data_IF_638309011319
#
_entry.id   IF_638309011319
#
_cell.length_a   1.000
_cell.length_b   1.000
_cell.length_c   1.000
_cell.angle_alpha   90.00
_cell.angle_beta   90.00
_cell.angle_gamma   90.00
#
_symmetry.space_group_name_H-M   'P 1'
#
loop_
_entity.id
_entity.type
_entity.pdbx_description
1 polymer ?
#
# COMPACT_ATOMS: atom_id res chain seq x y z
N UNK A 1 33.26 2.73 -1.09
CA UNK A 1 32.96 2.33 0.54
C UNK A 1 33.16 0.53 -0.07
N UNK A 2 34.43 0.16 0.61
CA UNK A 2 34.52 -1.41 0.35
C UNK A 2 33.38 -1.84 1.90
N UNK A 3 33.16 -2.99 2.22
CA UNK A 3 32.63 -3.75 3.39
C UNK A 3 32.47 -5.07 2.49
N UNK A 4 33.57 -6.02 3.09
CA UNK A 4 33.67 -7.37 2.89
C UNK A 4 34.13 -7.58 1.06
N UNK A 5 32.87 -8.37 0.61
CA UNK A 5 33.24 -8.47 -0.87
C UNK A 5 32.10 -7.60 -1.62
N UNK A 6 31.54 -6.60 -0.43
CA UNK A 6 30.61 -5.67 -1.53
C UNK A 6 31.34 -4.63 -1.43
N UNK A 7 31.41 -3.44 -2.67
CA UNK A 7 31.78 -2.55 -3.44
C UNK A 7 30.30 -1.41 -3.57
N UNK A 8 30.20 -0.44 -2.26
CA UNK A 8 29.45 0.65 -2.14
C UNK A 8 29.55 1.54 -3.10
N UNK A 9 29.08 1.57 -4.82
CA UNK A 9 29.96 2.50 -5.66
C UNK A 9 29.03 3.94 -5.49
N UNK A 10 27.71 4.00 -5.70
CA UNK A 10 26.90 5.38 -5.76
C UNK A 10 25.85 4.61 -5.18
N UNK A 11 25.20 6.47 -4.29
CA UNK A 11 24.23 6.19 -3.39
C UNK A 11 23.09 6.43 -4.74
N UNK A 12 22.27 5.34 -4.46
CA UNK A 12 20.95 5.77 -5.68
C UNK A 12 19.68 5.76 -4.67
N UNK A 13 19.36 5.74 -3.08
CA UNK A 13 18.15 6.65 -2.69
C UNK A 13 18.31 6.61 -1.22
N UNK A 14 17.71 7.29 -0.55
CA UNK A 14 17.49 7.62 0.79
C UNK A 14 16.40 7.49 1.67
N UNK A 15 16.15 6.35 2.27
CA UNK A 15 14.74 5.82 2.75
C UNK A 15 14.63 6.65 4.29
N UNK A 16 13.75 6.32 4.97
CA UNK A 16 13.63 6.91 6.54
C UNK A 16 14.74 6.22 7.64
N UNK A 17 14.96 4.85 7.11
CA UNK A 17 15.96 3.99 7.78
C UNK A 17 17.09 3.96 7.36
N UNK A 18 17.78 4.27 6.65
CA UNK A 18 18.85 4.47 5.95
C UNK A 18 19.48 4.90 4.45
N UNK A 19 20.32 4.74 3.84
CA UNK A 19 20.95 4.81 2.58
C UNK A 19 21.22 3.84 1.84
N UNK A 20 20.52 3.51 0.37
CA UNK A 20 20.45 2.61 -0.69
C UNK A 20 21.85 2.96 -1.54
N UNK A 21 22.48 1.88 -2.12
CA UNK A 21 23.75 2.60 -2.67
C UNK A 21 23.67 1.15 -4.44
N UNK A 22 23.80 1.67 -4.93
CA UNK A 22 24.18 0.82 -5.94
C UNK A 22 25.55 -0.39 -5.61
N UNK A 23 25.88 -1.23 -5.79
CA UNK A 23 26.76 -2.42 -5.15
C UNK A 23 27.17 -3.15 -6.16
N UNK A 24 28.75 -3.85 -6.04
CA UNK A 24 28.98 -4.82 -6.89
C UNK A 24 29.99 -5.66 -5.90
N UNK A 25 29.56 -7.23 -6.25
CA UNK A 25 30.64 -8.10 -5.22
C UNK A 25 31.83 -8.48 -6.27
N UNK A 26 32.62 -8.52 -5.41
CA UNK A 26 33.75 -9.13 -6.38
C UNK A 26 33.77 -10.44 -6.83
N UNK A 27 34.23 -10.84 -7.87
CA UNK A 27 33.85 -11.89 -8.84
C UNK A 27 32.52 -11.91 -9.30
N UNK A 28 31.75 -11.11 -9.18
CA UNK A 28 30.34 -11.08 -9.88
C UNK A 28 30.26 -9.33 -11.15
N UNK A 29 29.79 -10.13 -12.12
CA UNK A 29 29.42 -8.78 -12.77
C UNK A 29 27.83 -7.93 -13.19
N UNK A 30 27.02 -8.84 -11.51
CA UNK A 30 25.80 -8.10 -11.56
C UNK A 30 25.94 -6.81 -10.34
N UNK A 31 25.20 -6.28 -10.64
CA UNK A 31 24.69 -4.69 -9.72
C UNK A 31 23.80 -5.37 -8.85
N UNK A 32 23.65 -4.40 -7.66
CA UNK A 32 22.81 -4.80 -6.47
C UNK A 32 22.69 -3.60 -5.56
N UNK A 33 21.73 -3.97 -4.97
CA UNK A 33 20.96 -2.52 -4.01
C UNK A 33 21.34 -2.49 -3.01
N UNK A 34 22.18 -1.86 -2.18
CA UNK A 34 22.41 -2.49 -0.98
C UNK A 34 22.10 -1.15 -0.04
N UNK A 35 21.11 -1.30 0.92
CA UNK A 35 20.20 -0.50 2.03
C UNK A 35 21.50 -0.96 3.08
N UNK A 36 21.84 0.26 3.87
CA UNK A 36 22.43 0.64 4.92
C UNK A 36 21.88 1.12 5.84
N UNK A 37 22.27 0.92 7.09
CA UNK A 37 21.66 1.22 8.30
C UNK A 37 22.27 1.39 9.64
N UNK A 38 22.74 2.67 9.96
CA UNK A 38 23.89 3.20 11.07
C UNK A 38 23.27 2.44 12.66
N UNK A 39 23.77 1.94 12.89
CA UNK A 39 23.72 0.77 14.47
C UNK A 39 23.24 1.78 15.55
N UNK A 40 24.32 3.03 15.47
CA UNK A 40 24.13 3.93 16.14
C UNK A 40 22.50 4.68 16.61
N UNK A 41 21.63 4.51 15.11
CA UNK A 41 20.47 4.91 15.19
C UNK A 41 19.04 4.02 15.81
N UNK A 42 19.75 2.73 14.85
CA UNK A 42 18.54 1.62 15.56
C UNK A 42 18.63 0.72 16.68
N UNK A 43 19.64 0.44 17.05
CA UNK A 43 19.82 -0.60 18.50
C UNK A 43 19.56 0.17 20.19
N UNK A 44 18.74 -0.81 20.78
CA UNK A 44 17.93 -0.43 21.45
C UNK A 44 16.55 0.39 20.56
N UNK A 45 16.34 0.34 19.82
CA UNK A 45 14.88 1.16 19.34
C UNK A 45 13.93 0.22 18.59
N UNK A 46 13.22 0.49 18.36
CA UNK A 46 11.49 0.06 17.90
C UNK A 46 12.28 -0.48 16.29
N UNK A 47 12.99 0.32 15.36
CA UNK A 47 13.43 0.07 14.40
C UNK A 47 14.43 -1.70 14.25
N UNK A 48 15.17 -1.22 15.26
CA UNK A 48 15.90 -2.64 15.03
C UNK A 48 14.62 -3.99 14.96
N UNK A 49 13.88 -3.97 15.77
CA UNK A 49 12.72 -4.70 15.50
C UNK A 49 12.05 -5.36 14.19
N UNK A 50 12.15 -3.73 13.61
CA UNK A 50 11.34 -3.86 11.93
C UNK A 50 12.53 -3.90 11.45
N UNK A 51 14.09 -3.71 11.14
CA UNK A 51 14.68 -4.17 10.45
C UNK A 51 14.81 -5.93 10.48
N UNK A 52 14.96 -6.87 11.92
CA UNK A 52 14.97 -7.98 12.26
C UNK A 52 13.91 -8.70 11.06
N UNK A 53 12.67 -8.16 11.40
CA UNK A 53 11.72 -8.97 10.91
C UNK A 53 11.69 -8.29 9.06
N UNK A 54 12.21 -7.52 8.59
CA UNK A 54 12.14 -6.89 7.15
C UNK A 54 13.58 -8.61 6.52
N UNK A 55 14.45 -8.71 7.66
CA UNK A 55 15.11 -9.80 7.48
C UNK A 55 15.07 -11.02 7.46
N UNK A 56 13.97 -11.39 8.14
CA UNK A 56 13.17 -12.40 8.32
C UNK A 56 12.46 -12.70 7.25
N UNK A 57 11.36 -12.00 6.68
CA UNK A 57 10.63 -12.20 5.75
C UNK A 57 11.48 -12.20 4.57
N UNK A 58 12.31 -11.32 3.90
CA UNK A 58 12.75 -11.14 2.75
C UNK A 58 13.69 -12.43 2.92
N UNK A 59 14.44 -12.65 3.07
CA UNK A 59 14.53 -14.68 2.92
C UNK A 59 13.64 -15.52 2.88
N UNK A 60 12.65 -15.76 3.16
CA UNK A 60 11.46 -16.42 3.06
C UNK A 60 10.42 -16.11 1.60
N UNK A 61 10.80 -15.06 1.02
CA UNK A 61 10.46 -14.76 -0.13
C UNK A 61 10.92 -14.62 -1.26
N UNK A 62 10.30 -15.91 -2.38
CA UNK A 62 10.82 -16.05 -4.16
C UNK A 62 9.75 -16.01 -4.22
N UNK A 63 9.81 -15.16 -5.21
CA UNK A 63 8.72 -14.20 -6.34
C UNK A 63 9.28 -13.64 -7.35
N UNK A 64 9.28 -13.76 -8.53
CA UNK A 64 9.80 -12.75 -9.75
C UNK A 64 9.50 -11.89 -10.10
N UNK A 65 8.12 -11.12 -8.89
CA UNK A 65 7.61 -10.16 -9.42
C UNK A 65 8.20 -9.10 -7.74
N UNK A 66 9.30 -9.90 -6.76
CA UNK A 66 9.55 -9.61 -5.56
C UNK A 66 10.90 -9.18 -5.52
N UNK A 67 11.58 -7.98 -5.34
CA UNK A 67 13.28 -7.79 -4.97
C UNK A 67 13.61 -8.58 -4.56
N UNK A 68 14.62 -9.41 -5.41
CA UNK A 68 15.19 -10.79 -4.83
C UNK A 68 16.32 -10.39 -3.32
N UNK A 69 16.10 -10.92 -2.10
CA UNK A 69 16.73 -10.85 -1.17
C UNK A 69 18.50 -11.88 -1.48
N UNK A 70 19.61 -11.11 -1.22
CA UNK A 70 20.75 -11.79 -1.49
C UNK A 70 21.66 -12.14 -0.57
N UNK A 71 21.78 -11.45 0.18
CA UNK A 71 22.86 -11.62 1.46
C UNK A 71 22.48 -10.14 2.48
N UNK A 72 22.65 -10.42 3.81
CA UNK A 72 23.09 -9.42 5.04
C UNK A 72 24.54 -9.40 5.56
N UNK A 73 24.81 -8.35 5.77
CA UNK A 73 26.01 -7.80 6.39
C UNK A 73 26.41 -7.13 7.66
N UNK A 74 27.04 -7.00 8.76
CA UNK A 74 27.15 -6.50 9.73
C UNK A 74 28.65 -5.86 10.23
N UNK A 75 28.64 -4.99 10.25
CA UNK A 75 29.98 -4.46 11.03
C UNK A 75 29.74 -3.66 12.35
N UNK A 76 30.56 -3.30 12.77
CA UNK A 76 30.83 -2.48 13.88
C UNK A 76 29.88 -1.22 14.19
N UNK A 77 29.72 -0.80 13.08
CA UNK A 77 29.05 0.60 13.03
C UNK A 77 27.83 0.05 12.06
N UNK A 78 27.68 -0.70 11.13
CA UNK A 78 26.38 -0.75 10.30
C UNK A 78 26.14 -2.16 10.27
N UNK A 79 24.34 -2.22 9.71
CA UNK A 79 23.38 -2.99 8.56
C UNK A 79 23.76 -2.76 7.52
N UNK A 80 23.99 -3.70 6.86
CA UNK A 80 23.72 -3.96 5.35
C UNK A 80 23.03 -4.99 4.56
N UNK A 81 21.37 -4.94 3.86
CA UNK A 81 20.96 -5.29 3.22
C UNK A 81 21.06 -5.29 1.78
N UNK A 82 21.58 -6.37 1.41
CA UNK A 82 21.93 -6.76 -0.44
C UNK A 82 20.51 -7.54 -0.70
N UNK A 83 20.07 -6.87 -1.91
CA UNK A 83 19.31 -7.03 -3.05
C UNK A 83 19.61 -7.25 -3.76
N UNK A 84 18.45 -7.92 -4.90
CA UNK A 84 18.71 -7.55 -6.51
C UNK A 84 18.49 -5.69 -6.64
N UNK A 85 19.26 -5.46 -7.92
CA UNK A 85 18.49 -4.00 -8.34
C UNK A 85 17.87 -4.15 -8.97
N UNK A 86 17.20 -2.92 -9.12
CA UNK A 86 16.00 -2.71 -10.47
C UNK A 86 16.41 -1.51 -11.09
N UNK A 87 16.75 -1.99 -12.52
CA UNK A 87 17.55 -0.53 -13.05
C UNK A 87 16.35 0.30 -13.58
N UNK A 88 14.91 0.18 -13.59
CA UNK A 88 13.72 1.11 -14.20
C UNK A 88 13.75 1.66 -13.06
N UNK A 89 14.09 1.70 -11.94
CA UNK A 89 13.40 2.89 -10.57
C UNK A 89 12.21 2.87 -10.33
N UNK A 90 11.91 4.20 -9.53
CA UNK A 90 10.66 3.89 -9.00
C UNK A 90 9.27 4.13 -9.84
N UNK A 91 7.73 3.49 -9.60
CA UNK A 91 6.90 3.02 -10.40
C UNK A 91 6.15 4.82 -10.55
N UNK A 92 6.69 5.46 -9.00
CA UNK A 92 5.61 7.08 -9.26
C UNK A 92 6.93 7.49 -9.96
N UNK A 93 8.29 7.39 -10.12
CA UNK A 93 9.11 8.33 -10.79
C UNK A 93 8.81 8.07 -12.35
N UNK A 94 8.35 6.74 -12.76
CA UNK A 94 8.01 6.01 -14.11
C UNK A 94 6.29 7.02 -14.55
N UNK A 95 5.48 7.35 -13.73
CA UNK A 95 4.47 7.91 -13.90
C UNK A 95 4.31 9.45 -14.21
N UNK A 96 4.85 9.90 -13.01
CA UNK A 96 5.50 11.57 -13.56
C UNK A 96 6.46 11.62 -14.71
N UNK A 97 7.46 10.51 -15.36
CA UNK A 97 7.85 11.15 -16.40
C UNK A 97 7.17 10.70 -17.64
N UNK A 98 6.16 9.43 -17.54
CA UNK A 98 4.95 9.54 -18.52
C UNK A 98 3.97 10.28 -18.90
N UNK A 99 3.49 11.18 -17.69
CA UNK A 99 2.52 12.18 -17.64
C UNK A 99 3.23 13.40 -18.07
N UNK A 100 4.48 13.83 -18.20
CA UNK A 100 4.96 14.98 -18.40
C UNK A 100 5.48 14.77 -20.07
N UNK A 101 5.80 13.18 -20.64
CA UNK A 101 6.28 13.07 -21.80
C UNK A 101 4.76 12.83 -22.28
N UNK A 102 3.74 12.67 -22.39
CA UNK A 102 2.39 12.46 -22.81
C UNK A 102 1.16 13.09 -22.76
N UNK A 103 1.66 13.89 -21.35
CA UNK A 103 0.25 15.06 -20.98
C UNK A 103 -1.04 13.90 -20.44
N UNK A 104 -0.77 13.02 -20.42
CA UNK A 104 -1.71 11.65 -19.64
C UNK A 104 -1.37 10.62 -18.55
N UNK A 105 -1.91 9.61 -17.71
CA UNK A 105 -1.95 9.16 -16.90
C UNK A 105 -1.40 7.83 -17.85
N UNK A 106 -1.38 6.94 -17.57
CA UNK A 106 -1.20 5.40 -18.35
C UNK A 106 -2.53 5.01 -18.42
N UNK A 107 -2.20 4.41 -20.00
CA UNK A 107 -3.56 3.94 -20.50
C UNK A 107 -4.17 2.54 -19.16
N UNK A 108 -5.02 1.76 -19.77
CA UNK A 108 -5.61 1.14 -18.93
C UNK A 108 -5.29 -0.34 -19.38
N UNK A 109 -4.60 -0.53 -20.42
CA UNK A 109 -3.37 -1.64 -20.52
C UNK A 109 -2.47 -1.64 -20.26
N UNK A 110 -2.11 -0.34 -20.00
CA UNK A 110 -0.19 -0.86 -19.13
C UNK A 110 -0.74 -0.87 -17.79
N UNK A 111 -2.22 -0.07 -17.40
CA UNK A 111 -2.42 -0.74 -15.69
C UNK A 111 -2.61 -1.83 -15.72
N UNK A 112 -3.46 -2.93 -16.76
CA UNK A 112 -3.95 -4.12 -16.96
C UNK A 112 -2.41 -4.83 -16.39
N UNK A 113 -0.87 -4.66 -17.35
CA UNK A 113 -0.16 -5.27 -17.13
C UNK A 113 0.28 -5.38 -16.01
N UNK A 114 0.61 -4.15 -15.58
CA UNK A 114 1.34 -3.94 -14.02
C UNK A 114 0.04 -4.74 -12.99
N UNK A 115 -0.86 -4.35 -12.82
CA UNK A 115 -1.52 -4.90 -11.79
C UNK A 115 -1.83 -6.45 -11.75
N UNK A 116 -1.86 -7.06 -13.09
CA UNK A 116 -1.62 -8.63 -12.92
C UNK A 116 0.05 -8.59 -12.43
N UNK A 117 1.24 -8.36 -12.77
CA UNK A 117 2.01 -8.70 -11.63
C UNK A 117 2.10 -8.29 -10.43
N UNK A 118 1.12 -7.06 -10.34
CA UNK A 118 1.31 -6.76 -8.86
C UNK A 118 0.40 -7.86 -8.07
N UNK A 119 -0.74 -8.25 -8.51
CA UNK A 119 -1.71 -8.93 -7.96
C UNK A 119 -1.08 -10.49 -7.57
N UNK A 120 -0.75 -10.38 -8.47
CA UNK A 120 0.38 -12.12 -9.19
C UNK A 120 1.47 -12.29 -7.43
N UNK A 121 2.02 -11.08 -7.24
CA UNK A 121 3.29 -10.89 -6.09
C UNK A 121 1.95 -11.23 -4.56
N UNK A 122 1.33 -10.43 -4.44
CA UNK A 122 0.03 -10.12 -3.60
C UNK A 122 -0.28 -11.64 -3.21
N UNK A 123 -1.02 -12.38 -4.59
CA UNK A 123 -1.46 -13.63 -3.71
C UNK A 123 -0.89 -14.12 -3.16
N UNK A 124 0.97 -14.59 -3.82
CA UNK A 124 2.26 -15.01 -3.26
C UNK A 124 2.01 -15.21 -1.39
N UNK A 125 2.43 -13.88 -1.22
CA UNK A 125 2.17 -12.55 0.16
C UNK A 125 1.22 -13.35 0.91
N UNK A 126 0.26 -12.93 0.65
CA UNK A 126 -1.36 -13.16 1.20
C UNK A 126 -1.35 -14.54 1.68
N UNK A 127 -0.67 -15.76 0.78
CA UNK A 127 -1.16 -17.26 1.12
C UNK A 127 -0.16 -17.57 2.04
N UNK A 128 1.13 -16.52 2.33
CA UNK A 128 2.21 -16.77 3.62
C UNK A 128 1.67 -15.97 4.57
N UNK A 129 0.41 -15.49 4.70
CA UNK A 129 -0.31 -14.71 5.61
C UNK A 129 0.48 -13.77 5.92
N UNK A 130 1.23 -13.11 5.10
CA UNK A 130 2.14 -11.86 5.31
C UNK A 130 0.88 -10.33 5.01
N UNK A 131 1.00 -9.47 5.57
CA UNK A 131 0.41 -8.44 4.93
C UNK A 131 1.84 -7.35 5.10
N UNK A 132 1.57 -6.77 3.65
CA UNK A 132 2.82 -5.43 3.86
C UNK A 132 2.79 -3.85 3.84
N UNK A 133 1.44 -3.67 4.42
CA UNK A 133 1.09 -2.45 5.05
C UNK A 133 1.70 -1.13 4.48
N UNK A 134 2.43 -0.57 3.64
CA UNK A 134 3.37 -0.04 2.85
C UNK A 134 3.35 -0.05 1.52
N UNK A 135 2.03 0.09 0.90
CA UNK A 135 2.17 -0.48 -0.49
C UNK A 135 1.52 1.21 -1.16
N UNK A 136 2.74 1.93 -2.08
CA UNK A 136 2.47 2.81 -2.38
C UNK A 136 3.35 2.32 -4.12
N UNK A 137 3.34 3.34 -4.98
CA UNK A 137 3.92 3.24 -5.92
C UNK A 137 5.51 3.29 -6.42
N UNK A 138 5.77 3.85 -4.85
CA UNK A 138 7.39 4.44 -4.33
C UNK A 138 8.12 3.44 -4.13
N UNK A 139 7.30 2.11 -3.66
CA UNK A 139 7.63 0.89 -3.08
C UNK A 139 7.57 -0.69 -4.27
N UNK A 140 7.55 0.22 -5.83
CA UNK A 140 7.00 -0.26 -6.80
C UNK A 140 7.94 -0.45 -7.50
N UNK A 141 9.54 -1.08 -7.82
CA UNK A 141 10.32 -0.58 -8.83
C UNK A 141 9.86 -1.44 -10.01
N UNK A 142 10.91 -1.10 -11.07
CA UNK A 142 10.75 -1.56 -12.68
C UNK A 142 11.95 -2.08 -13.00
N UNK A 143 12.06 -3.32 -13.21
CA UNK A 143 12.98 -3.67 -14.16
C UNK A 143 13.05 -3.86 -15.62
N UNK A 144 13.78 -3.88 -16.37
CA UNK A 144 14.08 -4.04 -17.94
C UNK A 144 15.23 -4.90 -18.28
N UNK A 145 14.71 -5.91 -19.56
CA UNK A 145 15.56 -7.00 -19.95
C UNK A 145 16.66 -6.11 -20.77
N UNK A 146 16.28 -5.11 -21.27
CA UNK A 146 17.01 -4.07 -22.16
C UNK A 146 16.81 -2.60 -22.20
N UNK A 147 18.44 -1.78 -21.86
CA UNK A 147 18.24 -0.17 -22.16
C UNK A 147 17.59 0.43 -22.74
N UNK A 148 17.19 -0.24 -24.15
CA UNK A 148 16.08 0.43 -25.17
C UNK A 148 15.02 0.56 -24.46
N UNK A 149 14.43 -0.65 -23.92
CA UNK A 149 13.28 -0.69 -23.44
C UNK A 149 13.03 0.59 -22.06
N UNK A 150 13.95 0.35 -21.19
CA UNK A 150 14.14 0.98 -20.13
C UNK A 150 14.11 2.93 -20.70
N UNK A 151 15.14 3.17 -21.56
CA UNK A 151 15.21 4.48 -22.40
C UNK A 151 13.82 4.96 -23.12
N UNK A 152 13.26 4.28 -23.42
CA UNK A 152 11.86 4.44 -24.17
C UNK A 152 10.82 4.53 -23.24
N UNK A 153 10.75 4.00 -21.97
CA UNK A 153 10.06 3.73 -20.85
C UNK A 153 9.19 2.75 -21.28
N UNK A 154 9.41 2.01 -21.76
CA UNK A 154 8.36 0.58 -22.08
C UNK A 154 7.55 0.19 -21.09
N UNK A 155 6.71 0.51 -20.51
CA UNK A 155 5.92 -0.36 -19.87
C UNK A 155 5.39 -1.54 -19.60
N UNK A 156 5.54 -1.95 -20.90
CA UNK A 156 4.80 -3.33 -21.68
C UNK A 156 6.00 -4.47 -21.26
N UNK A 157 7.13 -4.25 -21.06
CA UNK A 157 8.06 -4.52 -21.03
C UNK A 157 8.90 -4.77 -19.76
N UNK A 158 7.85 -4.23 -18.66
CA UNK A 158 8.48 -3.90 -17.40
C UNK A 158 8.48 -5.11 -16.90
N UNK A 159 9.36 -5.72 -15.65
CA UNK A 159 9.13 -6.36 -14.46
C UNK A 159 8.48 -5.68 -13.41
N UNK A 160 7.73 -5.98 -12.81
CA UNK A 160 7.30 -5.27 -11.77
C UNK A 160 8.52 -5.42 -10.35
N UNK A 161 8.82 -5.06 -9.49
CA UNK A 161 9.88 -5.88 -7.95
C UNK A 161 8.89 -4.99 -7.04
N UNK A 162 8.02 -5.72 -6.24
CA UNK A 162 7.85 -5.46 -5.21
C UNK A 162 8.99 -5.21 -3.81
N UNK A 163 9.41 -3.78 -3.23
CA UNK A 163 10.33 -3.47 -2.40
C UNK A 163 9.64 -3.11 -1.07
N UNK A 164 10.90 -3.09 0.01
CA UNK A 164 10.67 -2.60 1.56
C UNK A 164 9.81 -3.37 2.69
N UNK A 165 9.54 -4.13 2.64
CA UNK A 165 9.25 -5.10 3.88
C UNK A 165 9.37 -4.82 5.29
N UNK A 166 9.91 -3.59 5.36
CA UNK A 166 10.23 -2.72 6.87
C UNK A 166 8.90 -2.80 7.46
N UNK A 167 7.47 -2.52 7.32
CA UNK A 167 6.83 -2.67 7.89
C UNK A 167 5.67 -3.69 7.68
N UNK A 168 6.51 -4.97 7.29
CA UNK A 168 5.40 -6.35 6.64
C UNK A 168 5.49 -7.10 8.04
N UNK A 169 4.24 -7.59 7.97
CA UNK A 169 4.14 -8.62 9.50
C UNK A 169 3.46 -9.82 8.85
N UNK A 170 3.53 -11.18 9.87
CA UNK A 170 3.03 -12.41 9.73
C UNK A 170 1.59 -12.35 10.28
N UNK A 171 0.70 -12.41 9.92
CA UNK A 171 -0.73 -12.50 10.80
C UNK A 171 -0.48 -13.37 12.18
N UNK A 172 -1.04 -12.54 13.27
CA UNK A 172 -1.05 -13.67 14.46
C UNK A 172 -1.96 -14.61 14.06
N UNK A 173 -1.91 -16.18 15.26
CA UNK A 173 -3.36 -16.62 14.69
C UNK A 173 -4.69 -16.38 15.19
N UNK A 174 -5.03 -15.01 15.66
CA UNK A 174 -6.35 -14.56 15.67
C UNK A 174 -6.73 -13.80 14.37
N UNK A 175 -5.88 -14.24 13.32
CA UNK A 175 -5.96 -13.11 12.15
C UNK A 175 -6.02 -11.29 12.04
N UNK A 176 -5.79 -11.05 12.71
CA UNK A 176 -5.89 -9.43 12.83
C UNK A 176 -4.31 -9.09 13.37
N UNK A 177 -4.39 -8.06 12.87
CA UNK A 177 -3.29 -7.21 13.03
C UNK A 177 -3.74 -5.91 14.44
N UNK A 178 -2.59 -5.33 14.88
CA UNK A 178 -3.64 -3.65 15.53
C UNK A 178 -2.15 -2.62 15.38
N UNK A 179 -1.06 -3.00 14.81
CA UNK A 179 -0.06 -1.79 14.73
C UNK A 179 -0.34 -0.78 13.29
N UNK A 180 -0.65 0.58 13.61
CA UNK A 180 -0.48 1.38 12.58
C UNK A 180 0.67 2.07 12.03
N UNK A 181 0.96 1.68 11.13
CA UNK A 181 2.18 1.82 10.26
C UNK A 181 1.98 1.77 8.42
N UNK A 182 2.27 2.79 7.75
CA UNK A 182 2.31 3.20 6.59
C UNK A 182 2.46 4.44 6.23
N UNK A 183 2.16 4.72 4.65
CA UNK A 183 1.58 6.29 4.10
C UNK A 183 0.56 6.30 4.50
N UNK A 184 -0.01 7.71 4.88
CA UNK A 184 -1.38 7.67 5.29
C UNK A 184 -2.45 7.90 4.10
N UNK A 185 -1.81 8.19 3.04
CA UNK A 185 -2.75 8.58 1.87
C UNK A 185 -3.04 7.45 0.74
N UNK A 186 -2.93 6.38 1.10
CA UNK A 186 -2.80 4.50 0.82
C UNK A 186 -3.03 3.84 1.87
N UNK A 187 -3.33 4.20 3.27
CA UNK A 187 -3.70 3.31 3.99
C UNK A 187 -5.33 3.20 3.94
N UNK A 188 -5.52 2.06 4.92
CA UNK A 188 -6.71 1.54 5.03
C UNK A 188 -7.51 2.15 6.20
N UNK A 189 -9.11 2.69 5.38
CA UNK A 189 -9.93 3.67 6.62
C UNK A 189 -10.15 3.29 8.05
N UNK A 190 -9.80 1.68 8.39
CA UNK A 190 -9.66 1.31 9.47
C UNK A 190 -8.24 1.65 10.46
N UNK A 191 -7.12 1.50 9.55
CA UNK A 191 -5.91 2.14 10.35
C UNK A 191 -5.75 3.59 10.16
N UNK A 192 -6.46 4.07 9.47
CA UNK A 192 -5.92 5.58 9.45
C UNK A 192 -7.51 6.39 10.82
N UNK A 193 -8.12 6.03 10.79
CA UNK A 193 -8.93 5.86 12.02
C UNK A 193 -8.55 5.73 12.86
N UNK A 194 -8.00 4.60 13.49
CA UNK A 194 -7.02 4.43 14.54
C UNK A 194 -5.67 5.53 14.66
N UNK A 195 -5.21 5.73 13.58
CA UNK A 195 -4.02 6.49 13.83
C UNK A 195 -4.82 7.98 14.28
N UNK A 196 -5.33 8.37 13.94
CA UNK A 196 -5.94 9.73 14.23
C UNK A 196 -6.87 9.78 15.90
N UNK A 197 -7.48 8.50 16.07
CA UNK A 197 -7.51 8.29 17.81
C UNK A 197 -6.59 8.11 18.34
N UNK A 198 -4.88 7.92 18.33
CA UNK A 198 -4.06 8.16 19.13
C UNK A 198 -3.89 6.99 20.18
N UNK A 199 -4.50 5.66 19.30
CA UNK A 199 -4.96 4.06 20.14
C UNK A 199 -5.59 4.01 21.00
N UNK A 200 -6.81 4.97 21.58
CA UNK A 200 -7.88 4.77 21.75
C UNK A 200 -9.11 3.60 21.55
N UNK A 201 -8.63 3.71 20.41
CA UNK A 201 -9.92 2.30 19.92
C UNK A 201 -8.46 0.80 18.82
N UNK A 202 -8.29 0.76 20.31
CA UNK A 202 -7.10 -0.76 20.66
C UNK A 202 -8.16 -1.99 20.09
N UNK A 203 -9.20 -1.85 20.14
CA UNK A 203 -10.06 -2.91 19.51
C UNK A 203 -10.20 -3.32 18.17
N UNK A 204 -10.08 -2.11 17.63
CA UNK A 204 -9.96 -2.42 15.58
C UNK A 204 -8.90 -3.28 15.30
N UNK A 205 -8.99 -4.28 15.16
CA UNK A 205 -8.03 -5.34 14.20
C UNK A 205 -7.79 -5.39 12.77
N UNK A 206 -6.83 -5.25 12.19
CA UNK A 206 -7.37 -5.37 10.34
C UNK A 206 -6.36 -6.57 10.23
N UNK A 207 -6.84 -7.41 8.74
CA UNK A 207 -6.24 -8.25 7.86
C UNK A 207 -5.32 -7.99 6.66
N UNK A 208 -5.05 -8.79 6.02
CA UNK A 208 -5.03 -9.06 4.55
C UNK A 208 -5.93 -8.08 3.30
N UNK A 209 -6.69 -7.23 4.10
CA UNK A 209 -7.77 -6.94 3.55
C UNK A 209 -7.24 -5.16 3.55
N UNK A 210 -6.57 -4.81 4.16
CA UNK A 210 -5.79 -3.67 4.31
C UNK A 210 -4.33 -3.48 2.98
N UNK A 211 -4.26 -4.57 2.80
CA UNK A 211 -3.62 -4.49 1.51
C UNK A 211 -4.05 -4.04 0.10
N UNK A 212 -5.26 -4.73 0.43
CA UNK A 212 -6.18 -4.68 -1.05
C UNK A 212 -6.57 -3.11 -1.15
N UNK A 213 -7.35 -2.83 -0.16
CA UNK A 213 -7.63 -1.06 -0.10
C UNK A 213 -6.20 -0.31 -0.91
N UNK A 214 -5.13 -0.71 -0.29
CA UNK A 214 -3.82 -0.36 -0.79
C UNK A 214 -3.22 -0.14 -2.49
N UNK A 215 -3.98 -1.28 -3.03
CA UNK A 215 -3.68 -1.65 -3.89
C UNK A 215 -4.36 -1.08 -5.18
N UNK A 216 -6.19 -0.55 -4.35
CA UNK A 216 -7.12 0.02 -4.94
C UNK A 216 -6.34 1.62 -5.36
N UNK A 217 -5.78 1.93 -4.34
CA UNK A 217 -5.50 3.65 -4.41
C UNK A 217 -4.43 3.47 -5.46
N UNK A 218 -3.17 2.75 -5.16
CA UNK A 218 -2.29 3.10 -6.48
C UNK A 218 -2.81 2.26 -8.11
N UNK A 219 -3.87 1.37 -8.07
CA UNK A 219 -3.87 1.04 -8.92
C UNK A 219 -5.09 2.82 -9.89
N UNK A 220 -5.90 3.63 -8.96
CA UNK A 220 -6.75 4.54 -9.30
C UNK A 220 -5.25 5.93 -10.18
N UNK A 221 -4.36 5.63 -8.53
CA UNK A 221 -3.35 6.83 -8.92
C UNK A 221 -2.41 6.48 -10.36
N UNK A 222 -2.66 5.33 -10.64
CA UNK A 222 -1.89 4.66 -12.59
C UNK A 222 -2.63 5.50 -13.10
N UNK A 223 -4.24 4.88 -13.06
CA UNK A 223 -5.22 5.66 -14.29
C UNK A 223 -5.52 7.04 -14.29
N UNK A 224 -5.57 7.87 -13.52
CA UNK A 224 -5.63 9.50 -13.48
C UNK A 224 -4.71 9.97 -12.89
N UNK A 225 -3.38 9.69 -12.21
CA UNK A 225 -2.33 10.55 -12.08
C UNK A 225 -2.45 11.04 -10.53
N UNK A 226 -3.44 11.14 -10.37
CA UNK A 226 -3.59 11.59 -8.74
C UNK A 226 -3.60 10.90 -7.61
N UNK A 227 -3.77 10.67 -6.57
CA UNK A 227 -4.57 9.74 -5.18
C UNK A 227 -6.12 10.04 -5.71
N UNK A 228 -6.73 9.14 -5.48
CA UNK A 228 -7.88 9.03 -4.88
C UNK A 228 -9.04 9.80 -3.89
N UNK A 229 -8.03 10.16 -2.86
CA UNK A 229 -8.30 10.78 -1.72
C UNK A 229 -7.05 11.87 -1.23
N UNK A 230 -7.43 13.20 -2.57
CA UNK A 230 -5.96 13.97 -1.71
C UNK A 230 -6.45 14.87 -0.90
N UNK A 231 -5.62 15.30 -0.19
CA UNK A 231 -5.92 15.69 0.55
C UNK A 231 -4.42 16.86 1.26
N UNK A 232 -4.79 17.76 1.91
CA UNK A 232 -3.96 19.03 2.28
C UNK A 232 -3.36 18.27 3.66
N UNK A 233 -4.34 17.56 4.92
CA UNK A 233 -3.83 17.29 6.21
C UNK A 233 -4.48 15.97 6.34
N UNK A 234 -4.19 15.56 7.91
CA UNK A 234 -4.56 14.05 8.03
C UNK A 234 -6.00 13.96 8.13
N UNK A 235 -6.66 15.15 8.68
CA UNK A 235 -8.03 16.09 9.34
C UNK A 235 -9.18 15.70 8.07
N UNK A 236 -8.63 16.26 6.45
CA UNK A 236 -9.05 16.45 5.23
C UNK A 236 -8.80 14.72 4.61
N UNK A 237 -7.80 14.02 5.27
CA UNK A 237 -7.74 12.58 4.20
C UNK A 237 -8.82 11.75 4.77
N UNK A 238 -8.86 11.86 6.25
CA UNK A 238 -10.16 11.43 7.71
C UNK A 238 -11.20 11.68 7.02
N UNK A 239 -11.70 12.93 6.64
CA UNK A 239 -12.87 12.90 6.26
C UNK A 239 -12.95 12.80 4.87
N UNK A 240 -12.53 12.93 4.14
CA UNK A 240 -12.44 12.22 2.47
C UNK A 240 -12.65 11.08 2.05
N UNK A 241 -11.82 9.92 3.32
CA UNK A 241 -11.91 8.81 3.41
C UNK A 241 -13.27 8.45 3.78
N UNK A 242 -13.33 9.07 5.08
CA UNK A 242 -15.21 8.65 5.70
C UNK A 242 -16.38 8.81 5.01
N UNK A 243 -15.97 9.89 3.89
CA UNK A 243 -17.32 10.40 2.82
C UNK A 243 -17.40 9.24 1.65
N UNK A 244 -16.03 8.95 1.77
CA UNK A 244 -15.93 7.67 0.43
C UNK A 244 -15.99 7.95 -0.86
N UNK A 245 -15.99 9.31 -1.43
CA UNK A 245 -16.15 10.04 -2.43
C UNK A 245 -14.89 10.59 -3.31
N UNK A 246 -14.46 9.47 -4.70
CA UNK A 246 -13.72 9.83 -5.56
C UNK A 246 -14.65 9.50 -7.01
N UNK A 247 -13.80 10.42 -7.53
CA UNK A 247 -13.98 10.71 -9.35
C UNK A 247 -13.27 9.79 -9.93
N UNK A 248 -14.24 9.66 -11.07
CA UNK A 248 -13.88 8.41 -12.24
C UNK A 248 -14.09 9.01 -13.35
N UNK A 249 -13.13 9.19 -14.57
CA UNK A 249 -13.30 9.83 -15.95
C UNK A 249 -14.38 9.14 -16.29
N UNK A 250 -15.19 9.93 -17.02
CA UNK A 250 -16.01 8.81 -18.22
C UNK A 250 -15.40 8.20 -19.34
N UNK A 251 -14.78 8.40 -19.48
CA UNK A 251 -13.56 7.52 -20.71
C UNK A 251 -13.03 6.43 -20.09
N UNK A 252 -13.31 6.05 -18.69
CA UNK A 252 -12.47 4.51 -18.00
C UNK A 252 -13.35 3.64 -18.36
N UNK A 253 -12.97 2.69 -18.45
CA UNK A 253 -14.34 1.12 -19.10
C UNK A 253 -14.87 0.49 -17.65
N UNK A 254 -16.01 0.15 -18.14
CA UNK A 254 -16.70 -0.51 -16.79
C UNK A 254 -15.69 -1.66 -16.31
N UNK A 255 -15.08 -2.39 -16.73
CA UNK A 255 -14.41 -3.11 -16.39
C UNK A 255 -13.21 -2.77 -15.51
N UNK A 256 -12.58 -1.38 -15.24
CA UNK A 256 -11.78 -1.07 -14.56
C UNK A 256 -12.67 -0.26 -13.40
N UNK A 257 -13.53 0.33 -13.80
CA UNK A 257 -14.72 1.03 -12.69
C UNK A 257 -14.82 -0.25 -11.55
N UNK A 258 -15.59 -1.64 -11.91
CA UNK A 258 -15.47 -3.17 -11.32
C UNK A 258 -14.27 -3.05 -10.15
N UNK A 259 -13.05 -3.33 -10.94
CA UNK A 259 -11.95 -3.58 -10.40
C UNK A 259 -11.69 -3.25 -9.28
N UNK A 260 -11.76 -1.29 -9.71
CA UNK A 260 -10.82 -0.68 -8.60
C UNK A 260 -12.39 -0.43 -7.36
N UNK A 261 -13.98 -0.43 -7.64
CA UNK A 261 -15.00 -1.16 -6.42
C UNK A 261 -14.22 -2.41 -5.87
N UNK A 262 -14.17 -3.85 -6.38
CA UNK A 262 -13.23 -4.52 -5.67
C UNK A 262 -12.15 -4.91 -4.61
N UNK A 263 -12.00 -3.20 -4.59
CA UNK A 263 -10.57 -2.90 -3.95
C UNK A 263 -11.16 -2.08 -2.70
N UNK A 264 -11.71 -0.63 -3.46
CA UNK A 264 -11.59 0.28 -2.70
C UNK A 264 -13.04 0.27 -2.05
N UNK A 265 -13.63 -0.44 -1.28
CA UNK A 265 -14.79 -0.67 -0.31
C UNK A 265 -14.30 -0.26 1.17
N UNK A 266 -15.24 1.03 1.57
CA UNK A 266 -14.45 0.79 3.20
C UNK A 266 -14.77 0.02 3.93
N UNK A 267 -15.66 -0.98 4.22
CA UNK A 267 -15.60 -2.14 4.89
C UNK A 267 -14.61 -3.16 4.69
N UNK A 268 -14.11 -3.36 4.80
CA UNK A 268 -12.74 -4.47 4.42
C UNK A 268 -13.48 -5.70 4.15
N UNK A 269 -14.58 -6.37 4.78
CA UNK A 269 -15.13 -7.48 4.64
C UNK A 269 -15.93 -7.63 2.94
N UNK A 270 -16.42 -6.29 2.22
CA UNK A 270 -16.79 -6.33 1.06
C UNK A 270 -15.78 -6.41 0.04
N UNK A 271 -14.17 -5.77 0.04
CA UNK A 271 -13.32 -6.19 -0.52
C UNK A 271 -13.61 -7.63 -1.27
N UNK A 272 -12.63 -7.42 -2.67
CA UNK A 272 -12.28 -8.99 -3.31
C UNK A 272 -11.02 -8.94 -2.63
N UNK A 273 -10.46 -10.56 -2.66
CA UNK A 273 -9.21 -11.03 -2.24
C UNK A 273 -8.15 -10.99 -3.38
N UNK A 274 -6.85 -11.45 -3.09
CA UNK A 274 -6.42 -11.33 -4.34
C UNK A 274 -6.83 -12.67 -5.65
N UNK A 275 -7.09 -13.60 -4.56
CA UNK A 275 -7.33 -14.71 -5.70
C UNK A 275 -8.57 -14.23 -6.85
N UNK A 276 -9.89 -13.77 -5.94
CA UNK A 276 -10.45 -13.28 -6.89
C UNK A 276 -10.36 -12.17 -7.41
N UNK A 277 -9.49 -11.11 -6.93
CA UNK A 277 -8.92 -10.30 -7.93
C UNK A 277 -8.19 -10.34 -9.38
N UNK A 278 -7.57 -11.28 -9.08
CA UNK A 278 -6.78 -12.26 -10.41
C UNK A 278 -7.61 -12.70 -11.55
N UNK A 279 -8.30 -13.28 -11.06
CA UNK A 279 -9.91 -13.71 -12.04
C UNK A 279 -10.48 -12.83 -12.80
N UNK A 280 -10.41 -11.53 -11.66
CA UNK A 280 -11.78 -10.67 -12.51
C UNK A 280 -11.47 -10.12 -14.05
N UNK A 281 -12.31 -9.72 -14.60
CA UNK A 281 -12.37 -9.21 -15.96
C UNK A 281 -11.25 -8.50 -16.48
N UNK A 282 -11.28 -7.58 -15.72
CA UNK A 282 -9.94 -5.91 -15.55
C UNK A 282 -8.26 -7.01 -16.29
N UNK A 283 -8.01 -7.97 -15.51
CA UNK A 283 -7.27 -8.44 -15.59
C UNK A 283 -6.70 -9.51 -16.59
N UNK A 284 -8.08 -10.28 -16.62
CA UNK A 284 -8.27 -11.80 -17.62
C UNK A 284 -9.04 -11.30 -19.18
N UNK A 285 -9.58 -10.07 -19.69
CA UNK A 285 -10.42 -10.27 -20.83
C UNK A 285 -8.87 -9.15 -21.35
N UNK A 286 -8.97 -9.14 -23.02
CA UNK A 286 -8.57 -8.53 -23.40
C UNK A 286 -8.93 -6.87 -23.46
N UNK A 287 -8.13 -5.61 -23.35
CA UNK A 287 -8.59 -4.34 -23.46
C UNK A 287 -9.67 -3.98 -25.00
N UNK A 288 -9.86 -4.72 -25.56
CA UNK A 288 -10.38 -4.67 -27.00
C UNK A 288 -11.75 -4.83 -26.71
N UNK A 289 -12.06 -5.55 -25.49
CA UNK A 289 -13.71 -6.18 -25.39
C UNK A 289 -14.07 -5.67 -23.96
N UNK A 290 -13.52 -4.55 -23.38
CA UNK A 290 -14.18 -3.44 -22.45
C UNK A 290 -14.96 -2.78 -23.51
N UNK A 291 -16.12 -2.33 -22.08
CA UNK A 291 -17.19 -1.70 -22.66
C UNK A 291 -17.23 -0.04 -21.62
N UNK A 292 -17.62 0.37 -22.75
CA UNK A 292 -17.38 2.14 -22.80
C UNK A 292 -18.72 2.53 -21.57
N UNK A 293 -18.40 3.14 -20.73
CA UNK A 293 -19.40 3.50 -19.89
C UNK A 293 -20.75 4.31 -20.71
N UNK A 294 -22.10 4.01 -20.88
CA UNK A 294 -22.69 4.61 -21.45
C UNK A 294 -23.33 5.87 -20.45
N UNK A 295 -22.95 7.03 -20.14
CA UNK A 295 -23.11 8.55 -19.65
C UNK A 295 -24.49 8.88 -19.58
N UNK A 296 -25.35 8.17 -20.45
CA UNK A 296 -26.70 8.60 -20.73
C UNK A 296 -27.37 8.00 -19.98
N UNK A 297 -27.05 6.48 -19.20
CA UNK A 297 -27.64 5.27 -18.42
C UNK A 297 -27.12 5.72 -17.09
N UNK A 298 -26.50 6.41 -16.38
CA UNK A 298 -26.08 6.66 -15.18
C UNK A 298 -26.91 7.38 -14.82
N UNK A 299 -27.72 7.26 -13.71
CA UNK A 299 -28.03 7.98 -12.81
C UNK A 299 -27.52 9.07 -11.45
N UNK A 300 -26.23 9.00 -11.54
CA UNK A 300 -25.12 9.52 -10.71
C UNK A 300 -24.98 10.81 -11.06
N UNK A 301 -24.66 12.13 -10.77
CA UNK A 301 -23.84 13.22 -10.39
C UNK A 301 -23.06 13.15 -11.30
N UNK A 302 -22.68 13.65 -12.51
CA UNK A 302 -21.99 13.61 -13.55
C UNK A 302 -21.44 14.71 -12.96
N UNK A 303 -20.10 15.53 -12.49
CA UNK A 303 -19.84 16.60 -12.72
C UNK A 303 -18.79 16.95 -13.84
N UNK A 304 -18.71 17.96 -13.91
CA UNK A 304 -17.26 18.32 -15.46
C UNK A 304 -16.62 17.51 -15.26
N UNK A 305 -15.89 17.03 -14.01
CA UNK A 305 -14.90 16.39 -13.99
C UNK A 305 -14.87 14.60 -13.95
N UNK A 306 -16.21 13.99 -14.23
CA UNK A 306 -16.58 12.72 -14.04
C UNK A 306 -18.04 12.01 -13.50
N UNK A 307 -17.79 10.90 -13.26
CA UNK A 307 -18.45 10.22 -12.04
C UNK A 307 -18.04 10.11 -10.68
N UNK A 308 -18.68 10.61 -10.23
CA UNK A 308 -18.82 10.18 -8.33
C UNK A 308 -19.08 9.13 -7.70
N UNK A 309 -18.21 8.02 -7.44
CA UNK A 309 -18.11 7.31 -7.01
C UNK A 309 -18.18 7.41 -5.18
N UNK A 310 -19.02 6.83 -4.88
CA UNK A 310 -19.32 6.49 -2.93
C UNK A 310 -19.31 5.63 -2.65
N UNK A 311 -18.10 4.91 -2.03
CA UNK A 311 -17.81 3.42 -1.55
C UNK A 311 -18.69 3.38 -0.28
N UNK A 312 -19.16 3.50 0.18
CA UNK A 312 -20.33 3.89 1.28
C UNK A 312 -21.91 3.43 0.95
N UNK A 313 -22.13 4.09 0.00
CA UNK A 313 -23.50 4.12 -0.59
C UNK A 313 -23.56 2.88 -2.32
N UNK A 314 -22.75 2.47 -2.73
CA UNK A 314 -22.28 1.69 -3.90
C UNK A 314 -23.93 2.30 -4.76
N UNK A 315 -24.49 3.36 -4.89
CA UNK A 315 -25.55 3.32 -5.65
C UNK A 315 -25.22 3.56 -7.04
N UNK A 316 -23.93 4.46 -6.95
CA UNK A 316 -23.74 4.99 -8.74
C UNK A 316 -22.92 3.59 -9.48
N UNK A 317 -22.77 2.70 -8.88
CA UNK A 317 -21.72 1.75 -9.43
C UNK A 317 -23.23 0.74 -9.57
N UNK A 318 -24.09 0.56 -9.09
CA UNK A 318 -25.02 -0.47 -9.44
C UNK A 318 -25.82 0.19 -10.18
N UNK A 319 -26.29 1.80 -10.44
CA UNK A 319 -26.91 2.00 -11.74
C UNK A 319 -25.98 1.64 -13.09
N UNK A 320 -24.63 1.17 -13.24
CA UNK A 320 -23.71 1.39 -14.36
C UNK A 320 -23.52 -0.33 -14.61
N UNK A 321 -24.01 -0.96 -14.10
CA UNK A 321 -24.22 -2.41 -14.54
C UNK A 321 -25.48 -3.14 -14.71
N UNK A 322 -26.18 -2.37 -13.97
CA UNK A 322 -27.74 -2.57 -13.94
C UNK A 322 -28.38 -2.53 -15.54
N UNK A 323 -27.40 -2.20 -16.21
CA UNK A 323 -28.59 -1.82 -17.65
C UNK A 323 -27.82 -3.33 -18.74
N UNK A 324 -27.66 -4.07 -18.47
CA UNK A 324 -27.60 -5.33 -19.22
C UNK A 324 -27.41 -7.05 -18.50
N UNK A 325 -27.31 -7.12 -17.21
CA UNK A 325 -27.57 -8.34 -16.88
C UNK A 325 -27.40 -9.04 -15.49
N UNK A 326 -28.73 -8.58 -15.06
CA UNK A 326 -28.86 -9.18 -13.83
C UNK A 326 -28.95 -10.78 -13.20
N UNK A 327 -27.99 -11.14 -14.46
CA UNK A 327 -27.87 -12.76 -14.28
C UNK A 327 -26.79 -13.40 -13.85
N UNK A 328 -25.82 -12.46 -14.16
CA UNK A 328 -24.54 -12.26 -13.59
C UNK A 328 -23.84 -12.65 -11.98
N UNK A 329 -24.15 -11.59 -11.79
CA UNK A 329 -23.52 -10.96 -10.85
C UNK A 329 -23.68 -12.09 -9.34
N UNK A 330 -25.02 -12.91 -10.10
CA UNK A 330 -25.27 -13.62 -8.75
C UNK A 330 -24.45 -15.08 -8.46
N UNK A 331 -23.52 -15.17 -9.29
CA UNK A 331 -22.65 -16.02 -9.70
C UNK A 331 -21.37 -15.87 -9.04
N UNK A 332 -21.10 -14.35 -8.78
CA UNK A 332 -19.63 -14.00 -8.58
C UNK A 332 -19.29 -13.83 -7.33
N UNK A 333 -20.59 -13.74 -6.18
CA UNK A 333 -19.77 -13.78 -4.69
C UNK A 333 -20.96 -14.07 -3.93
N UNK A 334 -21.35 -15.41 -3.37
CA UNK A 334 -22.33 -16.18 -2.93
C UNK A 334 -23.02 -15.07 -1.48
N UNK A 335 -23.16 -13.62 -1.67
CA UNK A 335 -23.90 -13.21 -0.27
C UNK A 335 -24.74 -12.65 -1.24
N UNK A 336 -26.32 -12.55 -0.24
CA UNK A 336 -27.53 -12.58 -0.97
C UNK A 336 -28.17 -10.70 -0.27
N UNK A 337 -28.16 -9.88 -1.41
CA UNK A 337 -28.10 -8.51 -1.15
C UNK A 337 -30.11 -7.74 -0.94
N UNK A 338 -29.87 -9.18 -0.07
CA UNK A 338 -31.62 -8.54 0.41
C UNK A 338 -31.47 -7.41 1.46
N UNK A 339 -32.05 -6.12 1.16
CA UNK A 339 -32.50 -5.36 2.17
C UNK A 339 -31.87 -4.87 3.58
N UNK A 340 -31.88 -3.59 3.63
CA UNK A 340 -31.25 -3.21 5.12
C UNK A 340 -32.35 -3.12 6.01
N UNK A 341 -31.43 -4.02 6.88
CA UNK A 341 -31.87 -3.93 8.38
C UNK A 341 -31.94 -2.31 9.10
N UNK A 342 -33.04 -2.02 9.11
CA UNK A 342 -33.59 -0.91 10.21
C UNK A 342 -33.06 -0.85 11.50
N UNK A 343 -32.54 -0.61 11.89
CA UNK A 343 -31.77 -0.18 13.12
C UNK A 343 -32.57 0.90 13.56
N UNK A 344 -33.62 0.84 14.65
CA UNK A 344 -33.96 1.29 15.58
C UNK A 344 -33.02 1.82 17.07
N UNK A 345 -33.16 3.64 16.61
CA UNK A 345 -32.33 4.05 17.47
C UNK A 345 -33.42 4.05 18.38
N UNK A 346 -32.50 3.97 20.00
CA UNK A 346 -33.52 4.31 21.11
C UNK A 346 -32.66 5.18 21.64
N UNK A 347 -33.25 6.75 21.65
CA UNK A 347 -33.06 7.50 22.34
C UNK A 347 -32.91 7.70 23.41
N UNK A 348 -32.26 7.94 24.34
CA UNK A 348 -32.44 7.96 25.80
C UNK A 348 -31.34 9.59 25.93
N UNK A 349 -32.59 10.71 26.49
CA UNK A 349 -31.91 11.61 26.45
C UNK A 349 -31.74 12.01 28.30
N UNK A 350 -30.43 12.13 28.84
CA UNK A 350 -30.48 12.96 29.64
C UNK A 350 -29.81 14.65 29.53
N UNK A 351 -30.15 15.28 29.99
CA UNK A 351 -29.34 16.86 30.22
C UNK A 351 -28.36 16.58 31.46
N UNK A 352 -27.12 17.14 30.96
CA UNK A 352 -26.67 18.47 32.20
C UNK A 352 -25.60 19.09 31.25
N UNK A 353 -25.77 20.73 31.32
CA UNK A 353 -24.47 21.92 30.45
C UNK A 353 -23.75 21.88 31.65
N UNK A 354 -22.88 22.48 31.06
CA UNK A 354 -21.73 23.83 31.53
C UNK A 354 -21.08 24.74 30.43
N UNK A 355 -21.25 25.30 30.04
CA UNK A 355 -20.08 26.45 29.77
C UNK A 355 -19.09 26.22 30.07
N UNK A 356 -17.69 26.84 29.67
CA UNK A 356 -16.54 27.38 29.92
C UNK A 356 -15.76 28.10 28.81
N UNK A 357 -16.10 29.45 28.50
CA UNK A 357 -15.24 29.96 26.99
C UNK A 357 -13.86 30.01 27.90
N UNK A 358 -13.24 29.68 27.19
CA UNK A 358 -11.34 30.45 26.79
C UNK A 358 -10.73 30.68 25.80
N UNK A 359 -10.53 32.02 25.26
CA UNK A 359 -9.40 32.17 24.07
C UNK A 359 -8.67 32.44 24.04
N UNK A 360 -7.25 31.67 23.46
CA UNK A 360 -6.40 32.58 23.30
C UNK A 360 -5.84 32.49 21.96
N UNK A 361 -5.20 33.88 21.55
CA UNK A 361 -4.75 34.11 20.06
C UNK A 361 -3.78 33.63 19.19
N UNK A 362 -4.33 33.91 18.07
CA UNK A 362 -3.35 33.39 16.46
C UNK A 362 -2.17 34.52 16.58
N UNK A 363 -0.51 34.01 16.36
CA UNK A 363 -0.06 34.40 15.41
C UNK A 363 0.40 33.57 14.26
N UNK A 364 0.27 34.66 13.03
CA UNK A 364 0.87 34.14 12.13
C UNK A 364 2.67 34.05 11.81
N UNK A 365 2.64 33.22 11.39
CA UNK A 365 3.95 32.71 10.21
C UNK A 365 4.14 31.68 9.13
N UNK A 366 4.12 32.07 7.91
CA UNK A 366 4.32 31.83 6.47
C UNK A 366 5.64 31.54 6.44
N UNK A 367 5.90 29.86 5.78
CA UNK A 367 6.52 29.64 5.34
C UNK A 367 6.09 27.77 4.70
N UNK A 368 6.03 27.26 3.14
CA UNK A 368 5.21 26.32 2.76
C UNK A 368 6.71 25.93 2.60
N UNK A 369 7.10 24.54 3.35
CA UNK A 369 7.72 23.23 2.71
C UNK A 369 6.95 22.31 3.02
N UNK A 370 6.57 21.44 1.70
CA UNK A 370 5.43 20.26 1.89
C UNK A 370 5.60 18.90 3.27
N UNK A 371 4.75 18.72 3.62
CA UNK A 371 4.61 17.96 4.87
C UNK A 371 5.67 16.55 4.90
N UNK A 372 6.57 16.95 5.23
CA UNK A 372 7.75 15.76 6.19
C UNK A 372 6.44 15.28 7.14
N UNK A 373 6.08 13.89 6.82
CA UNK A 373 5.58 13.20 8.03
C UNK A 373 6.30 13.05 8.90
N UNK A 374 5.46 13.46 10.18
CA UNK A 374 6.99 13.23 11.39
C UNK A 374 7.14 12.09 11.21
N UNK A 375 8.75 11.40 11.71
CA UNK A 375 9.74 10.10 11.65
C UNK A 375 8.53 9.88 13.03
N UNK A 376 8.38 8.65 12.86
CA UNK A 376 7.47 8.02 13.70
C UNK A 376 8.44 7.47 15.33
N UNK A 377 9.29 7.54 14.93
CA UNK A 377 10.61 7.73 16.11
C UNK A 377 10.44 9.18 17.06
N UNK A 378 10.34 9.97 17.12
CA UNK A 378 9.88 11.39 17.58
C UNK A 378 8.67 11.47 18.20
N UNK A 379 8.98 11.33 19.59
CA UNK A 379 8.55 11.80 20.50
C UNK A 379 7.17 10.99 21.27
N UNK A 380 7.54 9.71 21.51
CA UNK A 380 6.42 8.99 22.33
C UNK A 380 6.80 8.64 23.44
N UNK A 381 6.63 8.92 24.55
CA UNK A 381 7.33 9.06 26.22
C UNK A 381 6.27 7.39 26.61
N UNK A 382 7.75 7.11 27.02
CA UNK A 382 7.91 5.51 27.33
C UNK A 382 6.43 5.29 28.12
N UNK A 383 5.43 4.38 27.61
CA UNK A 383 4.57 3.68 28.58
C UNK A 383 4.73 1.86 28.83
N UNK A 384 5.29 1.87 29.66
CA UNK A 384 5.49 0.36 30.00
C UNK A 384 4.92 -1.11 29.83
N UNK A 385 3.55 -1.01 29.16
CA UNK A 385 2.55 -1.72 29.18
C UNK A 385 2.73 -2.26 27.34
N UNK A 386 3.73 -1.52 26.57
CA UNK A 386 3.48 -2.68 25.37
C UNK A 386 4.37 -3.70 24.88
N UNK A 387 5.53 -4.28 26.13
CA UNK A 387 6.53 -5.08 26.19
C UNK A 387 5.84 -6.82 26.38
N UNK A 388 4.43 -6.85 26.42
CA UNK A 388 4.02 -8.48 26.00
C UNK A 388 3.19 -8.63 24.89
N UNK A 389 3.33 -7.63 23.39
CA UNK A 389 2.46 -7.79 22.54
C UNK A 389 3.32 -8.56 21.26
N UNK A 390 4.68 -7.87 21.80
CA UNK A 390 5.96 -8.16 20.48
C UNK A 390 7.15 -9.36 20.97
N UNK A 391 6.41 -9.88 21.57
CA UNK A 391 6.93 -11.68 22.40
C UNK A 391 7.10 -12.37 21.26
N UNK A 392 6.26 -12.39 20.24
CA UNK A 392 5.33 -13.90 20.01
C UNK A 392 5.90 -14.33 18.59
N UNK A 393 6.61 -13.14 17.82
CA UNK A 393 7.01 -13.10 16.35
C UNK A 393 7.95 -14.63 16.27
N UNK A 394 9.34 -13.78 17.18
CA UNK A 394 10.74 -15.00 16.98
C UNK A 394 10.06 -16.45 17.55
N UNK A 395 9.61 -16.02 18.53
CA UNK A 395 8.86 -17.36 19.21
C UNK A 395 8.36 -18.39 18.51
N UNK A 396 7.23 -17.89 17.77
CA UNK A 396 6.16 -18.28 16.68
C UNK A 396 6.90 -18.94 15.56
N UNK A 397 7.65 -18.09 14.82
CA UNK A 397 8.38 -18.83 13.92
C UNK A 397 9.39 -19.70 13.78
N UNK A 398 10.25 -19.84 15.22
CA UNK A 398 10.60 -20.81 15.58
C UNK A 398 9.79 -22.06 15.68
N UNK A 399 9.25 -22.16 16.38
CA UNK A 399 7.90 -23.07 16.48
C UNK A 399 7.26 -23.88 15.17
N UNK A 400 7.02 -22.68 13.79
CA UNK A 400 6.71 -23.38 12.72
C UNK A 400 8.40 -23.85 12.04
N UNK A 401 9.37 -23.99 12.32
CA UNK A 401 10.70 -24.83 11.69
C UNK A 401 11.01 -24.11 10.68
N UNK A 402 10.72 -22.50 11.19
CA UNK A 402 11.69 -21.45 10.31
C UNK A 402 13.37 -21.08 11.14
N UNK A 403 14.24 -22.09 10.72
CA UNK A 403 15.45 -21.64 11.19
C UNK A 403 16.29 -20.72 10.42
N UNK A 404 16.49 -19.39 11.67
CA UNK A 404 17.53 -18.61 10.98
C UNK A 404 18.43 -18.69 11.09
N UNK A 405 19.25 -19.06 9.91
CA UNK A 405 20.70 -19.56 9.83
C UNK A 405 21.58 -18.28 10.05
N UNK A 406 22.26 -18.41 11.43
CA UNK A 406 23.24 -17.62 11.98
C UNK A 406 23.11 -16.61 12.37
N UNK A 407 23.77 -16.27 13.75
CA UNK A 407 23.91 -15.33 14.49
C UNK A 407 24.67 -13.81 14.61
N UNK A 408 23.48 -13.33 13.50
CA UNK A 408 23.82 -11.97 12.97
C UNK A 408 23.69 -10.93 14.31
N UNK A 409 22.78 -11.47 15.00
CA UNK A 409 22.09 -10.73 16.11
C UNK A 409 22.98 -10.42 17.43
N UNK A 410 23.76 -11.83 17.69
CA UNK A 410 24.09 -12.13 19.39
C UNK A 410 25.42 -11.22 19.04
#
# INVERSE_FOLDING_TARGET
MIVDNLKLEKLIGKGSFGEVYLTTKKGDTKFYATKKFDRANIEGTEAMKYLKNEIIILQHLKHPNIAKYEDVKKTKKHFYIVMEFCNGGELSKALEKYQSKHGCSFSEEIVQHLMRQIINAFQYIHKLKIIHRDIKLDNILLNYETEEDKNNLNLMKATVKIIDFGFACKISKTGLQYSTLGSPINMDPIILKKLKSEGKTRQLGYDQKADIWSLGTICYEMLIGKSAFDAQDMDELVNKIEDGTYVIPTSVSKEVISFLNGMLQYESHKRLNCEQLAKHDFLTKNIKDFHKIDVKKVSGKITGEGLNINVKKNRTIWAIFNSEDENKLSKIGGTDFTEPIEEKEEIESKNSGKNINESFPMQNQSAYSGPMLPNPFQGIPGNPTNQQIYGSSEQEMAQEGYVVKGGIFD
#
